data_IF_224555965939
#
_entry.id   IF_224555965939
#
_cell.length_a   1.000
_cell.length_b   1.000
_cell.length_c   1.000
_cell.angle_alpha   90.00
_cell.angle_beta   90.00
_cell.angle_gamma   90.00
#
_symmetry.space_group_name_H-M   'P 1'
#
loop_
_entity.id
_entity.type
_entity.pdbx_description
1 polymer ?
#
# COMPACT_ATOMS: atom_id res chain seq x y z
N UNK A 1 11.35 -5.48 1.06
CA UNK A 1 11.69 -4.25 1.08
C UNK A 1 11.60 -3.69 -0.49
N UNK A 2 11.95 -4.19 -1.49
CA UNK A 2 11.95 -2.95 -2.83
C UNK A 2 10.28 -2.74 -3.09
N UNK A 3 9.52 -3.51 -2.63
CA UNK A 3 7.95 -3.07 -3.13
C UNK A 3 7.25 -2.19 -2.27
N UNK A 4 8.26 -2.10 -0.70
CA UNK A 4 7.47 -1.26 -0.25
C UNK A 4 8.01 0.39 -0.51
N UNK A 5 9.22 0.13 -0.83
CA UNK A 5 10.15 1.06 -1.51
C UNK A 5 9.62 2.41 -2.83
N UNK A 6 9.21 1.27 -3.99
CA UNK A 6 8.80 1.19 -4.93
C UNK A 6 7.28 2.33 -4.64
N UNK A 7 6.32 1.56 -3.82
CA UNK A 7 5.19 1.77 -2.94
C UNK A 7 4.90 3.63 -3.08
N UNK A 8 5.97 3.89 -1.83
CA UNK A 8 6.17 5.44 -1.38
C UNK A 8 6.65 5.88 -2.72
N UNK A 9 7.31 5.75 -3.38
CA UNK A 9 8.13 6.48 -4.37
C UNK A 9 6.65 6.95 -5.62
N UNK A 10 5.74 5.91 -5.97
CA UNK A 10 4.70 5.88 -6.62
C UNK A 10 3.55 6.87 -6.06
N UNK A 11 2.86 6.85 -5.04
CA UNK A 11 2.43 7.76 -3.96
C UNK A 11 3.12 8.99 -3.51
N UNK A 12 4.23 8.95 -3.54
CA UNK A 12 5.01 10.78 -3.62
C UNK A 12 4.79 11.32 -4.98
N UNK A 13 5.50 10.76 -6.41
CA UNK A 13 5.57 11.00 -7.43
C UNK A 13 3.84 11.50 -8.16
N UNK A 14 3.19 10.45 -8.00
CA UNK A 14 1.04 11.19 -8.19
C UNK A 14 1.09 12.35 -7.48
N UNK A 15 1.43 12.48 -6.00
CA UNK A 15 1.02 13.68 -5.46
C UNK A 15 1.68 14.69 -6.18
N UNK A 16 2.93 14.43 -6.72
CA UNK A 16 3.45 15.54 -7.08
C UNK A 16 3.33 15.98 -8.28
N UNK A 17 2.72 15.31 -8.96
CA UNK A 17 1.98 15.47 -10.76
C UNK A 17 0.78 16.03 -10.38
N UNK A 18 0.04 15.40 -9.35
CA UNK A 18 -1.13 16.72 -9.47
C UNK A 18 -0.87 17.22 -8.98
N UNK A 19 -0.39 17.98 -7.91
CA UNK A 19 0.45 19.33 -7.42
C UNK A 19 0.79 19.87 -8.72
N UNK A 20 1.51 19.63 -9.49
CA UNK A 20 2.51 20.30 -11.19
C UNK A 20 0.94 20.97 -11.30
N UNK A 21 0.17 19.77 -11.79
CA UNK A 21 -1.01 19.92 -12.86
C UNK A 21 -1.69 20.62 -12.72
N UNK A 22 -1.91 21.05 -11.33
CA UNK A 22 -3.01 21.79 -10.26
C UNK A 22 -2.92 23.23 -10.50
N UNK A 23 -1.25 23.62 -10.52
CA UNK A 23 -0.59 24.43 -10.17
C UNK A 23 -0.53 25.50 -12.15
N UNK A 24 -0.58 23.96 -13.04
CA UNK A 24 -0.64 24.45 -14.18
C UNK A 24 -2.07 25.28 -14.64
N UNK A 25 -2.62 24.34 -14.44
CA UNK A 25 -4.18 24.12 -15.10
C UNK A 25 -4.44 25.81 -14.25
N UNK A 26 -4.77 26.33 -12.68
CA UNK A 26 -4.62 27.50 -12.18
C UNK A 26 -3.98 28.77 -12.95
N UNK A 27 -2.85 28.63 -13.20
CA UNK A 27 -2.27 29.68 -14.23
C UNK A 27 -2.77 30.02 -15.53
N UNK A 28 -3.00 28.68 -16.07
CA UNK A 28 -3.63 28.62 -17.61
C UNK A 28 -5.15 29.63 -17.31
N UNK A 29 -6.06 29.15 -16.35
CA UNK A 29 -7.15 29.23 -16.61
C UNK A 29 -6.71 30.79 -16.18
N UNK A 30 -6.16 31.45 -15.37
CA UNK A 30 -5.85 33.09 -15.19
C UNK A 30 -5.88 33.71 -16.72
N UNK A 31 -5.45 32.99 -17.79
CA UNK A 31 -4.71 33.48 -19.04
C UNK A 31 -5.58 33.64 -19.86
N UNK A 32 -6.78 32.39 -19.80
CA UNK A 32 -7.85 32.10 -21.01
C UNK A 32 -9.02 32.04 -20.33
N UNK A 33 -9.63 32.16 -19.28
CA UNK A 33 -10.62 32.25 -18.73
C UNK A 33 -11.60 30.88 -19.28
N UNK A 34 -10.87 29.87 -19.86
CA UNK A 34 -12.05 28.86 -20.30
C UNK A 34 -12.04 27.60 -19.15
N UNK A 35 -13.41 27.68 -18.90
CA UNK A 35 -13.93 26.46 -17.90
C UNK A 35 -13.50 24.62 -18.69
N UNK A 36 -12.80 24.70 -19.60
CA UNK A 36 -12.26 23.72 -19.88
C UNK A 36 -11.57 23.18 -19.26
N UNK A 37 -10.25 23.74 -18.54
CA UNK A 37 -9.04 23.49 -17.86
C UNK A 37 -9.53 23.19 -16.50
N UNK A 38 -10.82 23.80 -15.91
CA UNK A 38 -11.44 23.66 -14.62
C UNK A 38 -11.86 21.81 -14.55
N UNK A 39 -12.16 21.34 -15.73
CA UNK A 39 -13.17 20.52 -15.75
C UNK A 39 -11.83 19.54 -15.71
N UNK A 40 -10.49 20.10 -16.94
CA UNK A 40 -9.05 18.94 -16.57
C UNK A 40 -8.50 18.68 -15.33
N UNK A 41 -8.82 20.10 -14.56
CA UNK A 41 -8.04 20.15 -12.78
C UNK A 41 -9.15 19.20 -12.33
N UNK A 42 -10.47 18.74 -12.23
CA UNK A 42 -11.09 18.03 -11.76
C UNK A 42 -11.05 16.71 -12.25
N UNK A 43 -10.80 16.42 -13.20
CA UNK A 43 -10.69 15.15 -13.88
C UNK A 43 -9.30 14.65 -13.11
N UNK A 44 -8.23 15.31 -13.00
CA UNK A 44 -6.72 15.05 -12.28
C UNK A 44 -6.57 14.49 -11.36
N UNK A 45 -7.60 15.50 -10.14
CA UNK A 45 -8.25 15.14 -8.97
C UNK A 45 -8.64 13.84 -8.79
N UNK A 46 -9.84 13.92 -9.17
CA UNK A 46 -10.63 12.63 -9.40
C UNK A 46 -9.31 11.17 -9.59
N UNK A 47 -8.75 11.63 -10.88
CA UNK A 47 -7.39 10.12 -10.87
C UNK A 47 -6.70 9.82 -9.91
N UNK A 48 -6.19 11.27 -9.46
CA UNK A 48 -5.07 10.72 -8.07
C UNK A 48 -6.16 10.22 -6.82
N UNK A 49 -7.18 10.70 -6.68
CA UNK A 49 -7.90 10.24 -5.33
C UNK A 49 -8.10 8.28 -5.49
N UNK A 50 -8.71 8.27 -7.06
CA UNK A 50 -8.41 7.07 -7.51
C UNK A 50 -7.46 5.87 -7.20
N UNK A 51 -6.23 6.43 -7.44
CA UNK A 51 -5.38 5.99 -7.33
C UNK A 51 -4.22 5.65 -6.48
N UNK A 52 -4.71 6.81 -4.93
CA UNK A 52 -4.59 6.25 -3.69
C UNK A 52 -5.22 5.36 -2.93
N UNK A 53 -6.54 5.69 -3.38
CA UNK A 53 -7.48 4.82 -2.89
C UNK A 53 -7.30 3.20 -3.15
N UNK A 54 -7.19 2.81 -4.41
CA UNK A 54 -6.36 1.72 -5.03
C UNK A 54 -5.24 1.67 -4.16
N UNK A 55 -4.00 2.11 -4.06
CA UNK A 55 -3.09 1.82 -2.99
C UNK A 55 -3.15 1.45 -2.11
N UNK A 56 -4.40 2.64 -1.02
CA UNK A 56 -4.57 1.93 0.22
C UNK A 56 -5.15 0.56 0.08
N UNK A 57 -6.16 0.15 -0.47
CA UNK A 57 -6.72 -0.81 -0.94
C UNK A 57 -5.79 -1.63 -0.66
N UNK A 58 -4.74 -1.80 -2.23
CA UNK A 58 -4.02 -3.02 -2.54
C UNK A 58 -2.72 -3.29 -1.47
N UNK A 59 -2.67 -2.03 -0.14
CA UNK A 59 -1.45 -2.25 0.83
C UNK A 59 -2.38 -3.12 1.75
N UNK A 60 -3.41 -2.92 2.11
CA UNK A 60 -4.54 -3.43 3.18
C UNK A 60 -4.45 -4.99 2.50
N UNK A 61 -4.65 -5.12 1.42
CA UNK A 61 -4.61 -6.95 1.02
C UNK A 61 -3.00 -7.34 1.57
N UNK A 62 -1.50 -6.58 0.85
CA UNK A 62 -0.45 -7.33 0.92
C UNK A 62 -0.15 -7.32 3.00
N UNK A 63 -0.97 -6.81 3.54
CA UNK A 63 -1.08 -6.73 5.20
C UNK A 63 -1.56 -8.32 5.79
N UNK A 64 -2.79 -8.41 5.35
CA UNK A 64 -3.21 -9.82 5.38
C UNK A 64 -2.66 -10.81 4.94
N UNK A 65 -1.73 -10.82 3.73
CA UNK A 65 -0.98 -11.69 3.21
C UNK A 65 -0.27 -12.07 3.61
N UNK A 66 0.78 -11.05 4.29
CA UNK A 66 2.03 -11.26 5.15
C UNK A 66 1.68 -11.29 6.33
N UNK A 67 0.40 -11.28 7.19
CA UNK A 67 0.07 -11.68 8.12
C UNK A 67 -0.52 -13.34 8.58
N UNK A 68 -0.95 -13.81 7.11
CA UNK A 68 -1.01 -15.11 6.65
C UNK A 68 0.06 -16.17 6.75
N UNK A 69 1.47 -15.50 6.28
CA UNK A 69 2.42 -15.89 5.84
C UNK A 69 3.29 -16.18 7.05
N UNK A 70 2.99 -15.25 8.05
CA UNK A 70 3.25 -15.14 9.20
C UNK A 70 2.59 -16.40 10.55
N UNK A 71 1.67 -16.42 9.97
CA UNK A 71 0.69 -17.24 10.96
C UNK A 71 1.09 -19.00 10.62
N UNK A 72 1.95 -19.29 9.77
CA UNK A 72 1.81 -20.53 8.69
C UNK A 72 3.47 -20.59 9.28
N UNK A 73 3.56 -21.87 9.81
CA UNK A 73 4.96 -22.90 9.34
C UNK A 73 5.31 -22.89 8.01
N UNK A 74 6.81 -22.71 7.86
CA UNK A 74 7.52 -22.17 6.54
C UNK A 74 7.39 -23.63 5.99
N UNK A 75 8.25 -24.40 6.66
CA UNK A 75 8.52 -25.83 6.61
C UNK A 75 6.81 -26.82 6.15
N UNK A 76 6.04 -27.26 7.19
CA UNK A 76 4.80 -27.43 7.63
C UNK A 76 3.92 -27.01 7.01
N UNK A 77 3.84 -26.16 6.56
CA UNK A 77 2.30 -25.35 6.37
C UNK A 77 1.26 -24.66 7.82
N UNK A 78 1.63 -25.73 9.19
CA UNK A 78 0.59 -26.12 9.84
C UNK A 78 0.61 -24.15 10.26
N UNK A 79 -1.31 -24.08 10.96
CA UNK A 79 -1.24 -23.22 11.43
C UNK A 79 -1.25 -22.73 12.93
N UNK A 80 0.48 -21.59 13.03
CA UNK A 80 0.73 -21.44 14.09
C UNK A 80 -0.07 -20.48 15.02
N UNK A 81 -1.22 -19.76 14.68
CA UNK A 81 -2.13 -19.11 15.29
C UNK A 81 -2.20 -19.03 16.76
N UNK A 82 -2.42 -20.23 17.36
CA UNK A 82 -2.41 -20.65 18.41
C UNK A 82 -1.28 -21.46 19.29
N UNK A 83 -0.34 -21.51 18.36
CA UNK A 83 1.22 -21.72 19.05
C UNK A 83 1.77 -20.96 19.04
N UNK A 84 1.49 -19.37 18.59
CA UNK A 84 2.37 -18.14 19.08
C UNK A 84 1.17 -17.64 20.25
N UNK A 85 0.25 -17.95 20.23
CA UNK A 85 -0.93 -17.34 21.42
C UNK A 85 -0.24 -17.99 22.59
N UNK A 86 0.36 -19.33 22.97
CA UNK A 86 0.64 -19.93 23.85
C UNK A 86 2.18 -19.73 23.94
N UNK A 87 3.24 -19.01 23.64
CA UNK A 87 4.30 -18.78 23.31
C UNK A 87 5.32 -19.33 23.29
N UNK A 88 4.72 -20.37 22.40
CA UNK A 88 5.71 -21.96 22.25
C UNK A 88 6.89 -21.59 20.87
N UNK A 89 8.08 -21.65 20.70
CA UNK A 89 9.18 -21.47 20.42
C UNK A 89 9.24 -22.44 19.26
N UNK A 90 9.18 -23.79 19.00
CA UNK A 90 8.52 -24.69 18.27
C UNK A 90 7.35 -25.17 17.25
N UNK A 91 7.33 -25.25 16.19
CA UNK A 91 6.39 -25.99 15.76
C UNK A 91 6.04 -27.31 16.12
N UNK A 92 4.44 -27.22 16.72
CA UNK A 92 4.01 -28.65 17.48
C UNK A 92 3.86 -30.03 16.38
N UNK A 93 3.80 -30.02 14.93
CA UNK A 93 3.97 -31.18 14.08
C UNK A 93 5.59 -31.39 13.46
N UNK A 94 5.82 -30.40 12.70
CA UNK A 94 7.22 -30.13 12.41
C UNK A 94 8.66 -30.36 13.60
N UNK A 95 8.17 -29.45 14.70
CA UNK A 95 9.38 -29.86 15.59
C UNK A 95 10.52 -28.32 14.97
N UNK A 96 9.90 -27.58 14.19
CA UNK A 96 10.99 -26.60 13.68
C UNK A 96 11.08 -25.08 13.96
N UNK A 97 11.82 -24.72 14.58
CA UNK A 97 11.84 -23.22 15.36
C UNK A 97 10.76 -22.04 14.71
N UNK A 98 10.37 -21.51 15.38
CA UNK A 98 9.15 -20.86 14.98
C UNK A 98 9.87 -18.94 14.59
N UNK A 99 10.62 -18.11 14.08
CA UNK A 99 11.02 -16.97 13.98
C UNK A 99 10.49 -16.04 14.93
N UNK A 100 11.05 -15.69 16.52
CA UNK A 100 10.40 -15.19 17.37
C UNK A 100 10.79 -13.49 17.13
N UNK A 101 10.76 -13.07 16.12
CA UNK A 101 11.53 -11.46 15.45
C UNK A 101 10.21 -10.63 15.04
N UNK A 102 9.01 -10.42 15.32
CA UNK A 102 7.99 -8.79 14.93
C UNK A 102 7.73 -9.00 16.38
N UNK A 103 8.74 -7.96 17.24
CA UNK A 103 8.50 -7.09 17.96
C UNK A 103 8.59 -5.92 17.33
#
# INVERSE_FOLDING_TARGET
MALYNFHRVLIASAILFDFGFSLYCFRRYQITGEGLQLTMLVASSVVTVAMIGYLIHFNKGLVVFQRQGALTCGDCGYNLETTMAAGRTACPECGAAIPTGFA
#
